data_IF_515912578335
#
_entry.id   IF_515912578335
#
_cell.length_a   1.000
_cell.length_b   1.000
_cell.length_c   1.000
_cell.angle_alpha   90.00
_cell.angle_beta   90.00
_cell.angle_gamma   90.00
#
_symmetry.space_group_name_H-M   'P 1'
#
loop_
_entity.id
_entity.type
_entity.pdbx_description
1 polymer ?
#
# COMPACT_ATOMS: atom_id res chain seq x y z
N UNK A 1 18.28 -4.43 -5.42
CA UNK A 1 17.67 -3.61 -4.53
C UNK A 1 15.80 -3.95 -5.47
N UNK A 2 14.99 -4.91 -5.53
CA UNK A 2 13.66 -4.74 -6.18
C UNK A 2 12.79 -3.54 -5.48
N UNK A 3 12.10 -2.72 -6.19
CA UNK A 3 11.27 -2.09 -5.66
C UNK A 3 10.18 -2.16 -6.37
N UNK A 4 8.90 -3.06 -6.16
CA UNK A 4 7.80 -2.68 -6.76
C UNK A 4 6.53 -1.67 -6.05
N UNK A 5 5.97 -0.92 -6.50
CA UNK A 5 5.67 0.28 -6.68
C UNK A 5 4.12 0.55 -7.65
N UNK A 6 3.01 0.72 -6.55
CA UNK A 6 1.65 1.47 -7.12
C UNK A 6 1.49 2.52 -6.25
N UNK A 7 1.99 3.54 -6.55
CA UNK A 7 2.46 4.99 -6.31
C UNK A 7 2.85 6.07 -7.17
N UNK A 8 2.20 7.04 -7.19
CA UNK A 8 1.26 8.22 -6.62
C UNK A 8 -0.12 7.15 -7.58
N UNK A 9 -1.19 7.59 -6.62
CA UNK A 9 -2.18 7.03 -7.43
C UNK A 9 -3.58 8.13 -7.16
N UNK A 10 -4.20 8.49 -8.04
CA UNK A 10 -5.01 9.01 -8.03
C UNK A 10 -6.82 8.86 -7.72
N UNK A 11 -7.55 9.92 -8.21
CA UNK A 11 -9.10 9.34 -8.10
C UNK A 11 -9.30 8.20 -8.57
N UNK A 12 -10.75 6.97 -8.02
CA UNK A 12 -11.42 6.42 -8.66
C UNK A 12 -10.41 5.54 -9.29
N UNK A 13 -9.46 4.93 -8.73
CA UNK A 13 -8.62 4.14 -9.65
C UNK A 13 -7.90 2.66 -9.48
N UNK A 14 -8.39 1.67 -9.38
CA UNK A 14 -8.18 0.40 -9.42
C UNK A 14 -6.49 0.00 -9.90
N UNK A 15 -6.03 -0.57 -9.46
CA UNK A 15 -4.08 -0.78 -10.01
C UNK A 15 -3.46 -1.97 -9.58
N UNK A 16 -2.98 -2.60 -10.21
CA UNK A 16 -2.37 -4.08 -9.44
C UNK A 16 -0.58 -4.35 -10.45
N UNK A 17 -0.01 -5.17 -9.49
CA UNK A 17 1.17 -5.64 -10.69
C UNK A 17 1.35 -6.48 -10.12
N UNK A 18 1.56 -7.48 -10.97
CA UNK A 18 2.02 -9.36 -9.91
C UNK A 18 3.48 -9.32 -10.51
N UNK A 19 4.36 -10.01 -9.55
CA UNK A 19 5.74 -10.82 -9.30
C UNK A 19 5.90 -12.28 -8.72
N UNK A 20 7.36 -12.38 -9.15
CA UNK A 20 7.31 -13.55 -8.54
C UNK A 20 8.60 -13.37 -7.50
N UNK A 21 8.60 -14.21 -6.75
CA UNK A 21 9.10 -14.57 -5.34
C UNK A 21 10.01 -15.78 -6.21
N UNK A 22 11.53 -15.69 -6.51
CA UNK A 22 12.24 -16.76 -6.27
C UNK A 22 12.93 -18.01 -5.25
N UNK A 23 13.30 -16.90 -4.10
CA UNK A 23 14.06 -17.19 -3.05
C UNK A 23 12.60 -16.55 -2.09
N UNK A 24 13.01 -16.87 -0.85
CA UNK A 24 13.10 -16.13 0.32
C UNK A 24 13.04 -14.35 0.76
N UNK A 25 11.99 -13.56 0.66
CA UNK A 25 12.39 -12.44 0.76
C UNK A 25 12.18 -11.00 1.98
N UNK A 26 12.35 -11.09 2.40
CA UNK A 26 11.98 -9.76 3.18
C UNK A 26 11.86 -8.68 2.46
N UNK A 27 10.69 -7.59 2.60
CA UNK A 27 10.33 -6.38 1.80
C UNK A 27 9.88 -5.25 2.83
N UNK A 28 9.79 -4.37 2.95
CA UNK A 28 9.48 -3.12 3.85
C UNK A 28 8.16 -2.73 2.89
N UNK A 29 7.40 -2.65 3.34
CA UNK A 29 5.61 -2.51 2.63
C UNK A 29 5.28 -0.92 3.64
N UNK A 30 5.31 -0.13 2.47
CA UNK A 30 4.74 0.84 2.88
C UNK A 30 3.59 1.60 1.98
N UNK A 31 2.49 1.58 2.72
CA UNK A 31 1.34 2.29 2.28
C UNK A 31 0.60 3.58 2.71
N UNK A 32 0.40 4.51 2.04
CA UNK A 32 -0.78 5.36 2.09
C UNK A 32 -2.04 5.27 1.77
N UNK A 33 -2.90 5.80 2.63
CA UNK A 33 -4.54 5.93 1.74
C UNK A 33 -5.14 6.83 2.65
N UNK A 34 -6.40 6.43 2.04
CA UNK A 34 -7.84 7.59 2.90
C UNK A 34 -8.61 6.69 4.09
N UNK A 35 -8.48 6.70 5.12
CA UNK A 35 -9.52 5.76 6.19
C UNK A 35 -10.06 6.96 7.09
N UNK A 36 -11.42 6.33 7.56
CA UNK A 36 -11.62 7.61 9.21
C UNK A 36 -12.61 6.16 9.73
N UNK A 37 -13.04 6.97 10.63
CA UNK A 37 -14.11 6.15 11.78
C UNK A 37 -13.94 4.31 12.15
N UNK A 38 -12.57 3.90 11.53
CA UNK A 38 -12.32 2.31 11.51
C UNK A 38 -12.45 1.64 9.77
N UNK A 39 -12.68 2.78 9.20
CA UNK A 39 -13.27 2.32 8.09
C UNK A 39 -11.81 2.84 6.82
N UNK A 40 -11.28 1.66 6.06
CA UNK A 40 -10.61 2.49 4.61
C UNK A 40 -11.26 2.63 3.09
N UNK A 41 -10.82 3.42 2.62
CA UNK A 41 -11.56 4.15 1.53
C UNK A 41 -9.87 3.65 0.71
N UNK A 42 -9.21 4.24 0.58
CA UNK A 42 -8.08 4.19 -0.33
C UNK A 42 -6.60 3.38 0.38
N UNK A 43 -6.72 1.80 -0.30
CA UNK A 43 -5.85 1.18 0.62
C UNK A 43 -5.24 0.04 -0.43
N UNK A 44 -4.34 -0.38 -0.40
CA UNK A 44 -2.96 -1.10 -0.56
C UNK A 44 -3.54 -2.46 0.69
N UNK A 45 -3.26 -3.92 -0.66
CA UNK A 45 -3.12 -5.18 -0.35
C UNK A 45 -2.41 -5.97 -1.08
N UNK A 46 -1.87 -7.29 -0.40
CA UNK A 46 -0.98 -8.01 -1.42
C UNK A 46 -1.55 -10.07 -1.06
N UNK A 47 -1.72 -10.30 -1.99
CA UNK A 47 -2.03 -11.31 -2.35
C UNK A 47 -1.18 -12.87 -3.11
N UNK A 48 -1.63 -13.54 -2.37
CA UNK A 48 -0.53 -14.90 -2.69
C UNK A 48 -1.58 -15.14 -4.29
N UNK A 49 -1.31 -15.16 -5.58
CA UNK A 49 -1.93 -16.14 -6.36
C UNK A 49 -1.86 -17.15 -6.28
N UNK A 50 -1.25 -18.35 -5.40
CA UNK A 50 -1.01 -19.58 -6.13
C UNK A 50 -2.70 -20.42 -4.63
N UNK A 51 -2.81 -19.55 -3.80
CA UNK A 51 -3.35 -19.95 -2.76
C UNK A 51 -4.83 -18.64 -2.09
N UNK A 52 -5.00 -18.02 -3.34
CA UNK A 52 -5.79 -16.90 -3.36
C UNK A 52 -6.22 -15.79 -1.84
N UNK A 53 -4.68 -16.26 -1.03
CA UNK A 53 -4.94 -15.63 0.40
C UNK A 53 -4.58 -14.18 0.76
N UNK A 54 -4.94 -13.34 1.42
CA UNK A 54 -4.31 -12.18 1.31
C UNK A 54 -3.23 -12.14 2.94
N UNK A 55 -2.26 -12.33 2.03
CA UNK A 55 -0.55 -11.63 2.41
C UNK A 55 -1.10 -10.92 3.86
N UNK A 56 -1.16 -9.39 2.98
CA UNK A 56 -1.39 -8.19 4.08
C UNK A 56 -2.36 -7.49 3.31
N UNK A 57 -3.33 -6.69 4.03
CA UNK A 57 -4.21 -5.84 4.15
C UNK A 57 -4.09 -4.21 4.75
N UNK A 58 -4.28 -3.30 4.01
CA UNK A 58 -4.38 -2.32 4.47
C UNK A 58 -5.84 -2.17 5.75
N UNK A 59 -5.67 -1.83 7.18
CA UNK A 59 -7.01 -1.82 7.70
C UNK A 59 -6.45 -0.15 8.41
N UNK A 60 -7.33 0.16 8.89
CA UNK A 60 -7.54 1.38 9.67
C UNK A 60 -6.64 1.04 11.19
N UNK A 61 -7.28 -0.01 11.92
CA UNK A 61 -6.50 -0.07 13.33
C UNK A 61 -5.68 -0.42 13.21
N UNK A 62 -4.30 -0.43 12.16
CA UNK A 62 -2.78 -0.50 11.86
C UNK A 62 -2.55 0.22 11.26
N UNK A 63 -3.12 1.07 11.14
CA UNK A 63 -2.45 2.72 10.78
C UNK A 63 -2.48 3.69 11.70
N UNK A 64 -1.35 4.28 11.10
CA UNK A 64 -1.24 5.94 11.60
C UNK A 64 -1.46 7.05 10.92
N UNK A 65 -1.88 8.00 11.56
CA UNK A 65 -2.10 9.46 10.62
C UNK A 65 0.01 9.90 9.46
N UNK A 66 -1.14 10.32 8.57
CA UNK A 66 0.00 10.41 7.68
C UNK A 66 0.50 12.01 7.23
N UNK A 67 0.15 12.59 8.37
CA UNK A 67 -0.02 14.55 8.31
C UNK A 67 -1.18 14.75 7.31
N UNK A 68 -1.07 15.83 7.21
CA UNK A 68 -2.33 16.98 6.92
C UNK A 68 -3.83 16.53 7.72
N UNK A 69 -4.72 16.15 6.55
CA UNK A 69 -6.12 15.45 7.17
C UNK A 69 -5.88 14.58 7.92
N UNK A 70 -6.99 14.36 9.00
CA UNK A 70 -6.95 13.07 10.34
C UNK A 70 -7.21 11.86 9.30
N UNK A 71 -8.09 12.16 7.94
CA UNK A 71 -8.30 10.86 7.38
C UNK A 71 -7.19 10.18 6.40
N UNK A 72 -5.77 10.99 6.85
CA UNK A 72 -4.97 10.34 5.87
C UNK A 72 -4.09 9.37 6.71
N UNK A 73 -3.76 8.26 6.53
CA UNK A 73 -3.80 6.84 6.92
C UNK A 73 -2.51 6.62 6.39
N UNK A 74 -0.83 6.01 6.97
CA UNK A 74 -0.33 5.16 6.65
C UNK A 74 -0.14 4.15 7.40
N UNK A 75 0.66 2.90 6.51
CA UNK A 75 1.63 1.49 7.19
C UNK A 75 2.50 1.26 6.79
N UNK A 76 3.65 0.88 7.35
CA UNK A 76 4.85 0.99 7.43
C UNK A 76 4.81 -0.83 7.52
N UNK A 77 5.49 -1.65 7.27
CA UNK A 77 5.65 -3.04 7.58
C UNK A 77 7.04 -3.89 7.05
N UNK A 78 7.27 -4.65 7.84
CA UNK A 78 8.43 -5.70 7.06
C UNK A 78 7.55 -7.01 6.98
N UNK A 79 7.30 -7.45 5.51
CA UNK A 79 6.82 -8.70 5.36
C UNK A 79 8.05 -9.70 4.87
N UNK A 80 7.60 -10.94 5.31
CA UNK A 80 8.75 -12.24 5.28
C UNK A 80 8.06 -12.90 4.12
N UNK A 81 8.47 -13.17 2.62
CA UNK A 81 7.36 -13.73 1.71
C UNK A 81 8.26 -15.12 1.23
N UNK A 82 7.58 -16.06 1.37
CA UNK A 82 8.40 -17.07 0.70
C UNK A 82 8.40 -16.97 -0.77
N UNK A 83 9.09 -18.12 -1.50
CA UNK A 83 8.58 -18.62 -2.96
C UNK A 83 7.55 -18.42 -3.25
N UNK A 84 7.52 -17.79 -4.13
CA UNK A 84 5.81 -17.67 -4.93
C UNK A 84 5.50 -16.87 -5.78
N UNK A 85 3.86 -16.92 -5.73
CA UNK A 85 3.46 -15.46 -7.49
C UNK A 85 2.41 -14.30 -6.46
N UNK A 86 2.77 -13.66 -6.54
CA UNK A 86 2.08 -12.36 -5.61
C UNK A 86 1.46 -11.96 -6.70
N UNK A 87 0.39 -11.11 -6.40
CA UNK A 87 -0.10 -9.53 -7.16
C UNK A 87 -0.36 -8.52 -5.73
N UNK A 88 0.26 -7.21 -6.00
CA UNK A 88 0.18 -5.86 -5.11
C UNK A 88 -0.80 -5.29 -5.78
N UNK A 89 -1.74 -4.48 -4.74
CA UNK A 89 -2.80 -3.99 -5.85
C UNK A 89 -3.41 -2.93 -4.46
N UNK A 90 -4.11 -2.14 -5.13
CA UNK A 90 -4.21 -0.41 -4.46
C UNK A 90 -5.67 -0.07 -5.54
N UNK A 91 -6.64 0.18 -4.54
CA UNK A 91 -7.74 0.74 -4.40
C UNK A 91 -8.05 2.06 -4.11
N UNK A 92 -8.59 3.01 -4.61
CA UNK A 92 -8.84 4.45 -4.34
C UNK A 92 -10.20 4.63 -4.82
N UNK A 93 -10.95 5.82 -4.07
CA UNK A 93 -12.45 6.53 -4.37
C UNK A 93 -11.67 7.71 -5.05
N UNK A 94 -13.43 8.47 -4.50
CA UNK A 94 -13.56 9.82 -5.89
C UNK A 94 -12.42 10.93 -5.22
N UNK A 95 -12.80 11.31 -4.12
CA UNK A 95 -12.88 12.42 -3.58
C UNK A 95 -11.15 13.37 -3.01
N UNK A 96 -10.40 12.16 -2.73
CA UNK A 96 -9.16 12.27 -2.02
C UNK A 96 -7.88 11.72 -2.27
N UNK A 97 -7.38 11.69 -3.26
CA UNK A 97 -6.23 11.21 -3.40
C UNK A 97 -5.27 11.58 -4.31
N UNK A 98 -4.20 11.80 -4.87
CA UNK A 98 -3.27 11.89 -4.93
C UNK A 98 -3.37 13.07 -6.60
N UNK A 99 -2.75 14.80 -6.29
CA UNK A 99 -3.09 15.55 -7.52
C UNK A 99 -4.52 16.21 -7.23
N UNK A 100 -5.20 15.59 -6.34
CA UNK A 100 -6.90 15.78 -6.48
C UNK A 100 -7.45 16.18 -4.91
N UNK A 101 -6.82 16.54 -3.72
CA UNK A 101 -6.70 16.37 -2.33
C UNK A 101 -8.00 17.79 -1.97
N UNK A 102 -9.24 17.03 -1.56
CA UNK A 102 -10.09 17.66 -1.09
C UNK A 102 -10.10 18.46 0.55
N UNK A 103 -8.65 18.05 1.10
CA UNK A 103 -8.13 18.55 2.35
C UNK A 103 -6.69 18.83 2.45
N UNK A 104 -6.06 19.40 3.42
CA UNK A 104 -4.74 19.11 3.54
C UNK A 104 -4.02 17.51 2.89
N UNK A 105 -3.47 17.20 2.38
CA UNK A 105 -2.41 16.44 1.69
C UNK A 105 -1.77 15.86 2.85
N UNK A 106 -1.44 14.87 2.90
CA UNK A 106 -0.45 14.27 3.47
C UNK A 106 0.92 14.38 3.64
N UNK A 107 2.05 14.14 4.57
CA UNK A 107 3.46 14.35 4.49
C UNK A 107 4.34 13.94 3.10
N UNK A 108 4.08 12.96 2.82
CA UNK A 108 4.83 12.38 1.93
C UNK A 108 3.61 11.95 0.97
N UNK A 109 2.61 12.89 -0.43
CA UNK A 109 1.94 12.73 -1.07
C UNK A 109 2.31 12.33 -2.69
N UNK A 110 3.90 11.85 -2.71
CA UNK A 110 3.75 10.93 -3.94
C UNK A 110 3.79 9.51 -3.65
N UNK A 111 3.91 9.03 -2.29
CA UNK A 111 4.00 7.33 -1.59
C UNK A 111 2.20 7.27 -1.46
N UNK A 112 1.17 7.80 -1.66
CA UNK A 112 -0.36 7.27 -2.00
C UNK A 112 -0.05 6.38 -2.93
N UNK A 113 -0.75 5.15 -2.08
CA UNK A 113 -0.22 4.06 -2.51
C UNK A 113 0.30 3.56 -1.69
N UNK A 114 0.95 2.21 -2.70
CA UNK A 114 1.67 0.86 -1.92
C UNK A 114 3.33 0.75 -2.77
N UNK A 115 4.45 0.57 -1.95
CA UNK A 115 5.16 0.30 -2.45
C UNK A 115 5.75 -0.64 -1.18
N UNK A 116 6.38 -1.77 -2.49
CA UNK A 116 7.51 -2.84 -1.68
C UNK A 116 8.92 -2.82 -1.86
N UNK A 117 9.75 -2.74 -1.02
CA UNK A 117 11.30 -2.29 -1.36
C UNK A 117 12.10 -3.19 -0.44
N UNK A 118 12.60 -4.36 -1.12
CA UNK A 118 13.42 -5.18 -1.26
C UNK A 118 14.44 -4.28 0.47
N UNK A 119 14.66 -5.21 1.51
CA UNK A 119 15.18 -4.80 2.18
C UNK A 119 16.99 -5.91 2.29
N UNK A 120 17.94 -5.29 2.25
CA UNK A 120 19.08 -6.06 2.08
C UNK A 120 19.39 -5.97 3.40
N UNK A 121 19.66 -7.19 3.85
CA UNK A 121 20.98 -7.52 4.90
C UNK A 121 22.25 -6.94 4.88
N UNK A 122 22.78 -5.86 5.29
CA UNK A 122 24.07 -5.51 5.54
C UNK A 122 24.99 -6.69 5.83
#
# INVERSE_FOLDING_TARGET
MTRIAIAPVGNSEERSVRFEVRVPLTVRLTALGEGRRGEMFDFGWLENEETGAAVWTMEYADSRPAGGAIKNRRVERLLQLAPGRYALRYASDDSHAFGAWNEPAPDDPHLWGVTLVEVSEK
#
